data_IF_823688697458
#
_entry.id   IF_823688697458
#
_cell.length_a   1.000
_cell.length_b   1.000
_cell.length_c   1.000
_cell.angle_alpha   90.00
_cell.angle_beta   90.00
_cell.angle_gamma   90.00
#
_symmetry.space_group_name_H-M   'P 1'
#
loop_
_entity.id
_entity.type
_entity.pdbx_description
1 polymer ?
#
# COMPACT_ATOMS: atom_id res chain seq x y z
N UNK A 1 5.83 10.07 1.48
CA UNK A 1 7.42 9.95 1.43
C UNK A 1 7.90 9.08 -0.52
N UNK A 2 7.17 8.40 -0.68
CA UNK A 2 7.61 7.97 -2.57
C UNK A 2 8.17 9.17 -3.67
N UNK A 3 6.87 9.56 -3.31
CA UNK A 3 7.09 11.28 -4.42
C UNK A 3 8.23 11.92 -4.54
N UNK A 4 8.33 12.27 -2.94
CA UNK A 4 9.89 13.20 -3.07
C UNK A 4 11.30 12.21 -3.00
N UNK A 5 11.13 10.86 -2.52
CA UNK A 5 12.19 10.10 -2.74
C UNK A 5 12.52 9.92 -4.77
N UNK A 6 11.26 9.55 -5.44
CA UNK A 6 11.23 10.02 -6.98
C UNK A 6 12.12 10.82 -7.25
N UNK A 7 12.13 12.05 -6.37
CA UNK A 7 12.54 13.52 -6.64
C UNK A 7 14.09 13.51 -6.55
N UNK A 8 14.46 13.48 -4.83
CA UNK A 8 15.13 13.44 -4.41
C UNK A 8 16.41 12.30 -4.50
N UNK A 9 15.77 11.50 -4.82
CA UNK A 9 17.27 10.56 -5.32
C UNK A 9 16.90 9.62 -6.10
N UNK A 10 16.86 10.25 -7.09
CA UNK A 10 16.39 9.70 -8.72
C UNK A 10 17.36 8.64 -9.15
N UNK A 11 19.09 9.05 -9.06
CA UNK A 11 20.42 8.38 -9.34
C UNK A 11 20.64 6.87 -8.50
N UNK A 12 20.16 7.04 -6.61
CA UNK A 12 20.14 6.17 -6.37
C UNK A 12 19.08 5.18 -6.92
N UNK A 13 17.66 5.84 -7.03
CA UNK A 13 16.24 4.70 -7.94
C UNK A 13 16.88 3.86 -9.00
N UNK A 14 17.55 4.65 -10.00
CA UNK A 14 18.00 4.05 -11.10
C UNK A 14 19.14 2.99 -10.90
N UNK A 15 19.81 3.54 -10.21
CA UNK A 15 21.31 2.46 -9.75
C UNK A 15 20.43 1.61 -9.33
N UNK A 16 20.10 1.45 -8.40
CA UNK A 16 18.99 0.02 -7.28
C UNK A 16 18.23 -0.97 -8.85
N UNK A 17 17.75 0.00 -9.33
CA UNK A 17 17.31 -1.00 -10.75
C UNK A 17 18.33 -1.26 -11.44
N UNK A 18 19.66 -0.74 -11.80
CA UNK A 18 20.56 -1.74 -12.75
C UNK A 18 21.12 -2.53 -11.86
N UNK A 19 21.20 -2.20 -10.59
CA UNK A 19 21.60 -3.72 -10.06
C UNK A 19 20.65 -5.27 -10.19
N UNK A 20 19.56 -4.64 -10.12
CA UNK A 20 18.31 -5.92 -10.56
C UNK A 20 18.56 -6.36 -11.76
N UNK A 21 19.07 -5.43 -13.16
CA UNK A 21 18.55 -5.46 -14.11
C UNK A 21 20.24 -6.42 -14.51
N UNK A 22 21.39 -6.21 -13.65
CA UNK A 22 22.36 -7.15 -14.00
C UNK A 22 22.07 -8.47 -13.23
N UNK A 23 21.62 -8.52 -12.25
CA UNK A 23 20.65 -10.12 -12.02
C UNK A 23 20.15 -10.58 -12.59
N UNK A 24 19.55 -10.61 -13.27
CA UNK A 24 18.45 -10.39 -14.25
C UNK A 24 18.51 -9.63 -16.07
N UNK A 25 19.73 -10.36 -16.71
CA UNK A 25 19.77 -9.19 -17.73
C UNK A 25 19.25 -9.87 -19.06
N UNK A 26 17.79 -10.30 -18.80
CA UNK A 26 16.92 -10.39 -20.02
C UNK A 26 15.46 -9.80 -19.55
N UNK A 27 15.75 -8.99 -18.75
CA UNK A 27 14.54 -8.35 -17.46
C UNK A 27 14.32 -7.14 -18.14
N UNK A 28 13.05 -6.33 -18.31
CA UNK A 28 13.16 -4.59 -18.59
C UNK A 28 12.52 -4.29 -17.12
N UNK A 29 13.04 -3.26 -16.40
CA UNK A 29 13.28 -2.11 -15.50
C UNK A 29 12.37 -1.13 -15.97
N UNK A 30 10.57 -1.47 -15.75
CA UNK A 30 9.47 -0.73 -15.36
C UNK A 30 9.55 0.58 -14.43
N UNK A 31 9.60 1.67 -14.51
CA UNK A 31 8.83 3.09 -13.46
C UNK A 31 7.75 2.93 -13.52
N UNK A 32 6.70 2.39 -13.07
CA UNK A 32 4.94 2.77 -13.10
C UNK A 32 4.72 4.15 -12.55
N UNK A 33 4.56 5.69 -12.44
CA UNK A 33 4.19 6.36 -12.24
C UNK A 33 2.73 6.86 -12.78
N UNK A 34 2.32 7.47 -11.01
CA UNK A 34 0.61 7.94 -11.35
C UNK A 34 0.92 8.78 -11.96
N UNK A 35 -0.11 9.24 -13.39
CA UNK A 35 -0.37 10.07 -14.01
C UNK A 35 -0.20 11.82 -13.76
N UNK A 36 -0.29 12.04 -12.24
CA UNK A 36 -0.52 13.21 -11.44
C UNK A 36 0.66 13.69 -11.04
N UNK A 37 2.11 12.88 -11.30
CA UNK A 37 3.29 13.35 -10.77
C UNK A 37 4.18 13.35 -11.87
N UNK A 38 3.81 14.31 -13.04
CA UNK A 38 4.40 14.34 -13.97
C UNK A 38 6.08 14.91 -13.63
N UNK A 39 6.14 15.45 -13.18
CA UNK A 39 7.65 15.96 -12.48
C UNK A 39 8.64 14.83 -11.78
N UNK A 40 7.64 14.29 -11.87
CA UNK A 40 8.68 12.42 -11.75
C UNK A 40 8.76 11.64 -12.66
N UNK A 41 8.05 11.64 -13.35
CA UNK A 41 8.00 11.00 -15.10
C UNK A 41 8.57 11.42 -16.00
N UNK A 42 9.02 12.92 -15.93
CA UNK A 42 9.72 13.66 -16.71
C UNK A 42 11.07 13.74 -16.42
N UNK A 43 11.17 13.71 -15.11
CA UNK A 43 12.62 13.51 -13.97
C UNK A 43 13.08 11.76 -14.51
N UNK A 44 12.69 10.98 -14.52
CA UNK A 44 13.03 9.69 -14.65
C UNK A 44 13.03 9.15 -16.25
N UNK A 45 12.30 10.02 -17.09
CA UNK A 45 12.64 9.72 -18.62
C UNK A 45 14.05 10.59 -18.88
N UNK A 46 14.39 11.44 -18.28
CA UNK A 46 15.75 11.93 -18.72
C UNK A 46 16.64 11.18 -17.87
N UNK A 47 16.99 10.40 -17.25
CA UNK A 47 17.68 9.90 -16.16
C UNK A 47 17.81 8.43 -16.67
N UNK A 48 16.58 7.90 -17.39
CA UNK A 48 17.22 6.23 -18.11
C UNK A 48 17.41 6.59 -19.54
N UNK A 49 17.05 7.72 -20.64
CA UNK A 49 17.58 8.07 -21.85
C UNK A 49 18.70 7.13 -22.47
N UNK A 50 19.51 6.75 -21.55
CA UNK A 50 20.95 5.79 -22.52
C UNK A 50 20.67 4.45 -22.04
N UNK A 51 19.44 3.99 -21.32
CA UNK A 51 19.63 2.02 -21.14
C UNK A 51 18.08 1.83 -21.87
N UNK A 52 18.19 1.17 -23.16
CA UNK A 52 17.44 0.86 -23.52
C UNK A 52 16.10 -0.64 -22.68
N UNK A 53 16.94 -0.90 -21.63
CA UNK A 53 16.05 -2.12 -20.91
C UNK A 53 15.16 -1.47 -19.68
N UNK A 54 15.03 0.25 -19.66
CA UNK A 54 14.51 0.52 -18.25
C UNK A 54 13.47 1.64 -19.03
N UNK A 55 12.46 1.47 -18.48
CA UNK A 55 10.72 2.40 -19.20
C UNK A 55 10.24 3.07 -18.07
N UNK A 56 9.64 4.57 -18.40
CA UNK A 56 8.77 4.80 -17.41
C UNK A 56 7.41 4.66 -17.83
N UNK A 57 6.51 4.11 -17.44
CA UNK A 57 5.18 3.96 -17.64
C UNK A 57 4.19 5.22 -16.95
N UNK A 58 3.33 6.29 -17.58
CA UNK A 58 2.66 6.95 -17.11
C UNK A 58 1.09 5.85 -16.89
N UNK A 59 0.52 5.90 -15.13
CA UNK A 59 -0.36 4.86 -15.19
C UNK A 59 -1.56 5.82 -14.36
N UNK A 60 -2.66 5.69 -14.85
CA UNK A 60 -3.94 6.54 -14.70
C UNK A 60 -4.01 6.04 -12.75
N UNK A 61 -4.15 7.88 -12.72
CA UNK A 61 -4.45 8.09 -11.09
C UNK A 61 -5.76 7.29 -10.56
N UNK A 62 -6.24 6.12 -9.97
CA UNK A 62 -6.75 5.32 -10.11
C UNK A 62 -6.41 4.58 -8.92
N UNK A 63 -6.74 4.63 -7.14
CA UNK A 63 -6.88 3.73 -6.35
C UNK A 63 -7.39 2.15 -6.41
N UNK A 64 -7.20 0.98 -6.28
CA UNK A 64 -5.62 1.07 -5.54
C UNK A 64 -4.60 0.42 -6.40
N UNK A 65 -4.38 1.32 -7.85
CA UNK A 65 -3.61 0.95 -8.85
C UNK A 65 -2.34 0.70 -8.40
N UNK A 66 -1.50 1.05 -7.48
CA UNK A 66 -0.07 0.71 -6.99
C UNK A 66 -0.85 -0.86 -6.28
N UNK A 67 -2.04 -1.57 -6.04
CA UNK A 67 -1.65 -2.93 -5.57
C UNK A 67 -0.98 -3.66 -6.42
N UNK A 68 -0.31 -4.33 -6.05
CA UNK A 68 0.67 -5.24 -6.81
C UNK A 68 -0.14 -6.01 -8.19
N UNK A 69 -0.95 -6.84 -7.93
CA UNK A 69 -1.76 -7.53 -8.76
C UNK A 69 -2.56 -6.46 -9.59
N UNK A 70 -3.07 -5.37 -9.46
CA UNK A 70 -3.31 -4.44 -10.12
C UNK A 70 -2.39 -3.88 -11.04
N UNK A 71 -1.11 -3.63 -10.50
CA UNK A 71 -0.09 -3.23 -11.11
C UNK A 71 0.90 -4.24 -12.15
N UNK A 72 0.98 -5.60 -11.94
CA UNK A 72 1.25 -6.41 -12.64
C UNK A 72 0.04 -6.37 -14.12
N UNK A 73 -1.10 -6.57 -13.94
CA UNK A 73 -2.37 -6.61 -14.74
C UNK A 73 -2.30 -5.22 -15.53
N UNK A 74 -2.37 -3.93 -15.60
CA UNK A 74 -1.82 -2.77 -16.19
C UNK A 74 -1.07 -2.75 -16.66
N UNK A 75 0.26 -3.06 -16.28
CA UNK A 75 1.74 -2.99 -16.99
C UNK A 75 2.05 -4.07 -17.95
N UNK A 76 1.89 -5.23 -17.59
CA UNK A 76 1.93 -6.52 -18.33
C UNK A 76 0.77 -7.37 -18.97
N UNK A 77 -0.41 -6.55 -18.91
CA UNK A 77 -1.60 -7.26 -19.41
C UNK A 77 -1.37 -8.99 -18.62
N UNK A 78 -1.00 -9.29 -17.58
CA UNK A 78 -1.17 -10.53 -16.89
C UNK A 78 -1.48 -10.34 -15.69
N UNK A 79 -2.23 -11.80 -15.69
CA UNK A 79 -3.13 -11.81 -14.15
C UNK A 79 -2.94 -12.87 -13.69
N UNK A 80 -2.92 -12.51 -12.13
CA UNK A 80 -2.34 -13.35 -11.36
C UNK A 80 -3.50 -13.60 -9.98
N UNK A 81 -3.39 -14.74 -9.49
CA UNK A 81 -4.70 -14.80 -8.27
C UNK A 81 -4.18 -15.21 -7.01
N UNK A 82 -4.85 -15.51 -6.18
CA UNK A 82 -4.63 -15.49 -4.45
C UNK A 82 -3.38 -16.51 -4.65
N UNK A 83 -3.37 -17.49 -4.91
CA UNK A 83 -2.37 -18.77 -5.07
C UNK A 83 -0.75 -18.42 -6.16
N UNK A 84 -1.69 -17.45 -6.87
CA UNK A 84 0.24 -17.35 -7.54
C UNK A 84 1.06 -16.05 -6.61
N UNK A 85 2.10 -16.24 -6.89
CA UNK A 85 3.31 -15.08 -6.97
C UNK A 85 3.64 -14.41 -7.60
N UNK A 86 3.97 -13.10 -8.46
CA UNK A 86 4.62 -12.18 -9.22
C UNK A 86 5.26 -12.82 -10.36
N UNK A 87 5.80 -13.22 -9.34
CA UNK A 87 7.45 -14.53 -10.31
C UNK A 87 6.15 -15.54 -11.26
N UNK A 88 5.07 -15.74 -10.82
CA UNK A 88 4.30 -16.93 -11.91
C UNK A 88 4.40 -16.45 -13.59
N UNK A 89 4.22 -14.82 -13.01
CA UNK A 89 3.66 -13.82 -13.86
C UNK A 89 5.10 -13.24 -14.66
N UNK A 90 6.43 -13.82 -14.55
CA UNK A 90 7.41 -13.43 -14.54
C UNK A 90 7.52 -12.01 -14.31
N UNK A 91 7.29 -11.55 -13.38
CA UNK A 91 7.63 -10.12 -12.65
C UNK A 91 8.18 -10.15 -11.40
N UNK A 92 8.81 -9.09 -10.90
CA UNK A 92 9.39 -8.77 -9.82
C UNK A 92 8.41 -7.39 -9.08
N UNK A 93 7.88 -6.79 -8.31
CA UNK A 93 7.11 -5.59 -8.02
C UNK A 93 7.72 -4.93 -7.19
N UNK A 94 8.69 -4.25 -6.98
CA UNK A 94 9.33 -3.04 -5.61
C UNK A 94 8.70 -1.69 -5.46
N UNK A 95 8.78 -1.17 -4.64
CA UNK A 95 8.70 -0.09 -4.19
C UNK A 95 10.06 0.48 -4.10
N UNK A 96 10.01 1.79 -4.74
CA UNK A 96 11.15 3.00 -5.00
C UNK A 96 11.93 3.12 -3.33
N UNK A 97 11.45 2.66 -2.14
CA UNK A 97 12.34 2.52 -1.54
C UNK A 97 13.10 1.17 -1.27
N UNK A 98 12.61 0.59 -1.77
CA UNK A 98 13.61 -1.26 -1.69
C UNK A 98 14.54 -0.94 -2.97
N UNK A 99 14.16 -0.32 -4.01
CA UNK A 99 15.52 0.14 -4.74
C UNK A 99 16.73 1.26 -4.44
N UNK A 100 16.29 2.25 -3.73
CA UNK A 100 17.19 3.04 -3.13
C UNK A 100 18.03 2.51 -2.25
N UNK A 101 17.16 1.24 -1.36
CA UNK A 101 17.84 0.17 -0.58
C UNK A 101 18.75 -0.66 -1.12
N UNK A 102 18.33 -1.31 -1.80
CA UNK A 102 19.21 -2.28 -2.87
C UNK A 102 20.60 -1.26 -3.29
N UNK A 103 20.56 0.41 -3.97
CA UNK A 103 21.53 1.30 -4.27
C UNK A 103 22.02 0.93 -2.83
N UNK A 104 22.14 1.62 -2.06
CA UNK A 104 22.79 1.71 -0.75
C UNK A 104 23.16 0.32 -0.26
N UNK A 105 22.95 -0.61 -0.16
CA UNK A 105 23.26 -2.24 0.42
C UNK A 105 24.54 -2.33 -0.42
N UNK A 106 24.40 -2.18 -1.41
CA UNK A 106 25.07 -2.87 -3.02
C UNK A 106 26.15 -1.79 -2.95
N UNK A 107 26.22 -0.89 -3.98
CA UNK A 107 26.96 0.42 -4.27
C UNK A 107 27.71 0.82 -2.60
N UNK A 108 27.10 1.37 -1.55
CA UNK A 108 27.63 2.02 -0.59
C UNK A 108 27.85 1.27 0.41
N UNK A 109 27.36 -0.08 0.44
CA UNK A 109 27.82 -1.08 1.93
C UNK A 109 26.93 -0.57 2.94
N UNK A 110 25.73 -0.14 2.48
CA UNK A 110 24.90 0.30 3.63
C UNK A 110 24.11 0.13 3.71
N UNK A 111 23.37 -0.97 5.53
CA UNK A 111 22.23 -1.73 5.36
C UNK A 111 20.98 -0.54 5.43
N UNK A 112 20.19 -0.74 5.36
CA UNK A 112 19.04 -0.78 5.47
C UNK A 112 18.13 0.22 7.23
N UNK A 113 18.34 0.58 7.77
CA UNK A 113 18.55 1.13 9.01
C UNK A 113 17.98 2.17 9.21
N UNK A 114 16.77 2.87 8.01
CA UNK A 114 16.34 4.22 8.27
C UNK A 114 15.65 4.13 7.35
N UNK A 115 14.23 5.02 7.21
CA UNK A 115 13.23 4.67 6.39
C UNK A 115 12.33 6.51 6.44
N UNK A 116 12.25 6.85 5.57
CA UNK A 116 11.28 8.01 5.72
C UNK A 116 10.08 7.78 5.37
N UNK A 117 9.22 8.50 6.64
CA UNK A 117 7.96 8.52 7.15
C UNK A 117 7.28 9.70 7.47
N UNK A 118 6.21 9.68 6.44
CA UNK A 118 5.48 10.41 6.14
C UNK A 118 4.33 10.48 7.84
N UNK A 119 4.27 11.95 8.28
CA UNK A 119 3.48 12.37 9.67
C UNK A 119 2.30 13.24 8.68
N UNK A 120 1.55 12.72 9.18
CA UNK A 120 0.09 14.08 8.62
C UNK A 120 -0.94 13.58 9.13
N UNK A 121 -2.50 14.56 8.86
CA UNK A 121 -3.91 14.18 9.53
C UNK A 121 -3.37 15.67 10.10
N UNK A 122 -5.02 15.78 9.94
CA UNK A 122 -5.63 17.20 10.96
C UNK A 122 -5.20 17.46 12.35
N UNK A 123 -4.56 16.10 13.32
CA UNK A 123 -4.64 16.27 14.40
C UNK A 123 -2.47 17.17 14.49
N UNK A 124 -2.23 16.31 13.12
CA UNK A 124 -0.34 17.21 13.63
C UNK A 124 -0.13 18.66 13.05
N UNK A 125 0.71 18.78 14.06
CA UNK A 125 0.97 20.86 13.97
C UNK A 125 2.09 20.65 13.11
N UNK A 126 2.85 19.83 12.70
CA UNK A 126 3.71 20.21 11.36
C UNK A 126 3.67 18.98 10.56
N UNK A 127 2.89 19.03 9.71
CA UNK A 127 3.13 17.67 8.97
C UNK A 127 3.88 17.26 7.86
N UNK A 128 4.63 16.27 7.48
CA UNK A 128 5.81 16.44 6.39
C UNK A 128 6.31 14.68 6.65
N UNK A 129 7.37 14.69 5.53
CA UNK A 129 8.15 13.92 5.70
C UNK A 129 9.42 13.64 6.56
N UNK A 130 9.86 12.87 7.26
CA UNK A 130 10.58 12.27 8.34
C UNK A 130 11.54 11.24 8.13
N UNK A 131 13.24 11.20 8.10
CA UNK A 131 13.59 10.58 7.78
C UNK A 131 13.94 9.98 9.18
N UNK A 132 14.14 8.90 9.08
CA UNK A 132 13.94 8.46 10.92
C UNK A 132 14.99 6.65 10.90
N UNK A 133 15.20 6.52 12.13
CA UNK A 133 16.06 5.26 12.10
C UNK A 133 14.97 4.11 12.47
N UNK A 134 15.05 2.89 12.43
CA UNK A 134 14.44 1.72 12.23
C UNK A 134 14.68 2.14 13.82
N UNK A 135 13.41 1.27 14.60
CA UNK A 135 12.94 1.24 16.34
C UNK A 135 12.65 2.62 17.07
N UNK A 136 13.04 4.08 16.02
CA UNK A 136 12.20 4.93 16.47
C UNK A 136 10.88 5.01 16.91
N UNK A 137 10.18 5.11 18.00
CA UNK A 137 8.79 5.27 18.63
C UNK A 137 7.90 6.26 17.60
N UNK A 138 6.95 5.51 17.57
CA UNK A 138 5.92 6.48 16.48
C UNK A 138 5.39 8.04 17.34
N UNK A 139 5.55 7.72 18.87
CA UNK A 139 6.10 9.36 19.67
C UNK A 139 7.13 10.46 19.12
N UNK A 140 8.58 9.30 19.36
CA UNK A 140 9.55 10.83 19.13
C UNK A 140 8.46 11.48 17.65
N UNK A 141 8.66 10.51 16.50
CA UNK A 141 8.43 10.81 15.72
C UNK A 141 7.00 11.60 15.40
N UNK A 142 6.32 11.84 16.46
CA UNK A 142 5.03 13.04 16.35
C UNK A 142 5.53 13.96 17.24
N UNK A 143 6.48 13.92 18.06
CA UNK A 143 7.17 14.99 18.64
C UNK A 143 8.16 15.79 17.82
N UNK A 144 8.73 14.94 16.94
CA UNK A 144 9.56 15.38 15.69
C UNK A 144 8.76 16.75 14.78
N UNK A 145 7.55 16.15 14.64
CA UNK A 145 6.39 16.79 13.86
C UNK A 145 5.77 17.84 14.69
N UNK A 146 6.86 18.42 15.51
CA UNK A 146 5.94 19.24 16.66
C UNK A 146 5.01 19.13 17.86
N UNK A 147 4.37 17.46 17.69
CA UNK A 147 3.12 17.16 18.64
C UNK A 147 1.95 17.13 17.38
N UNK A 148 0.81 16.91 18.84
CA UNK A 148 -0.35 17.04 18.24
C UNK A 148 -1.09 18.28 18.88
N UNK A 149 -2.15 19.36 18.09
CA UNK A 149 -2.68 20.19 18.27
C UNK A 149 -3.89 19.92 19.44
N UNK A 150 -4.29 18.78 18.88
CA UNK A 150 -5.71 18.48 19.79
C UNK A 150 -5.13 17.12 20.03
N UNK A 151 -5.38 16.06 21.06
CA UNK A 151 -5.27 14.76 21.68
C UNK A 151 -5.93 13.89 20.43
N UNK A 152 -5.60 13.00 19.42
CA UNK A 152 -6.07 12.76 18.32
C UNK A 152 -7.05 11.70 19.00
N UNK A 153 -8.22 11.22 18.28
CA UNK A 153 -9.42 10.32 18.86
C UNK A 153 -8.53 9.14 17.71
N UNK A 154 -7.98 8.76 16.71
CA UNK A 154 -7.30 8.35 15.95
C UNK A 154 -6.33 8.29 15.40
N UNK A 155 -5.70 7.45 15.35
CA UNK A 155 -3.95 7.01 14.83
C UNK A 155 -3.74 6.02 13.49
N UNK A 156 -3.54 5.79 13.25
CA UNK A 156 -2.68 5.05 11.88
C UNK A 156 -1.65 4.80 11.58
N UNK A 157 -0.99 3.59 11.70
CA UNK A 157 -0.06 3.35 11.23
C UNK A 157 0.12 2.92 9.66
N UNK A 158 0.86 3.67 8.46
CA UNK A 158 0.31 3.34 7.23
C UNK A 158 -0.78 4.01 6.62
N UNK A 159 -1.40 3.69 5.26
CA UNK A 159 -2.34 4.80 4.64
C UNK A 159 -3.50 5.07 5.32
N UNK A 160 -4.31 5.72 4.84
CA UNK A 160 -5.74 6.07 5.51
C UNK A 160 -6.83 4.81 4.98
N UNK A 161 -6.81 4.01 4.43
CA UNK A 161 -7.52 2.70 3.65
C UNK A 161 -7.18 1.18 3.97
N UNK A 162 -5.69 1.51 4.15
CA UNK A 162 -5.40 -0.10 4.38
C UNK A 162 -4.09 0.00 5.51
N UNK A 163 -3.87 1.02 5.95
CA UNK A 163 -3.29 1.09 7.51
C UNK A 163 -3.92 0.98 8.49
N UNK A 164 -2.90 0.49 9.65
CA UNK A 164 -3.49 -0.55 10.93
C UNK A 164 -3.90 0.79 11.82
N UNK A 165 -5.17 0.69 12.29
CA UNK A 165 -5.37 2.05 13.76
C UNK A 165 -4.16 1.49 14.49
N UNK A 166 -3.53 2.39 15.91
CA UNK A 166 -2.57 2.38 16.50
C UNK A 166 -3.58 2.31 17.94
N UNK A 167 -3.18 1.77 19.01
CA UNK A 167 -3.32 1.96 20.68
C UNK A 167 -2.30 2.57 21.19
N UNK A 168 -1.60 2.70 20.79
CA UNK A 168 -0.41 3.57 21.03
C UNK A 168 0.59 4.11 20.61
N UNK A 169 1.29 5.22 20.84
CA UNK A 169 2.68 5.38 19.93
C UNK A 169 4.15 4.78 20.35
N UNK A 170 4.23 4.11 21.25
CA UNK A 170 4.96 3.11 21.48
C UNK A 170 5.74 2.26 20.73
N UNK A 171 4.80 1.96 19.73
CA UNK A 171 5.32 0.84 18.46
C UNK A 171 6.10 1.82 18.03
N UNK A 172 7.38 1.18 17.37
CA UNK A 172 8.69 1.35 16.85
C UNK A 172 8.20 1.46 15.44
N UNK A 173 8.88 2.28 14.72
CA UNK A 173 9.32 2.51 13.52
C UNK A 173 10.02 0.96 12.99
N UNK A 174 9.48 0.53 11.33
CA UNK A 174 9.47 -0.63 11.21
C UNK A 174 10.09 -1.19 9.51
N UNK A 175 10.75 -1.53 9.20
CA UNK A 175 10.95 -1.54 7.45
C UNK A 175 10.12 -1.37 6.21
N UNK A 176 8.64 -1.43 6.93
CA UNK A 176 7.03 -1.60 6.40
C UNK A 176 6.67 -0.14 6.86
N UNK A 177 7.18 0.95 8.13
CA UNK A 177 6.54 1.89 8.17
C UNK A 177 6.51 2.48 6.92
N UNK A 178 5.37 3.27 6.66
CA UNK A 178 5.26 4.31 5.59
C UNK A 178 4.66 5.70 5.66
N UNK A 179 3.46 5.78 6.91
CA UNK A 179 3.49 6.83 7.34
C UNK A 179 2.68 6.83 9.12
N UNK A 180 2.63 7.67 9.95
CA UNK A 180 1.96 8.05 10.73
C UNK A 180 0.42 9.01 10.74
N UNK A 181 -0.77 8.68 10.67
CA UNK A 181 -1.76 9.18 10.48
C UNK A 181 -2.58 9.68 12.05
N UNK A 182 -2.70 10.96 11.97
CA UNK A 182 -3.26 10.95 13.40
C UNK A 182 -4.85 12.19 13.27
N UNK A 183 -5.54 11.72 13.84
CA UNK A 183 -7.15 12.69 13.17
C UNK A 183 -7.89 13.09 14.78
N UNK A 184 -8.21 14.15 14.56
CA UNK A 184 -8.63 14.98 15.54
C UNK A 184 -10.13 14.31 16.03
N UNK A 185 -11.07 13.87 14.76
CA UNK A 185 -12.36 12.72 14.97
C UNK A 185 -11.71 11.56 14.79
N UNK A 186 -12.78 10.33 15.17
CA UNK A 186 -12.65 9.24 14.63
C UNK A 186 -14.03 9.21 13.73
N UNK A 187 -14.35 9.56 12.94
CA UNK A 187 -15.63 9.74 12.06
C UNK A 187 -16.67 8.23 11.64
N UNK A 188 -15.34 7.33 11.57
CA UNK A 188 -15.84 6.15 11.21
C UNK A 188 -16.35 5.74 12.32
N UNK A 189 -15.55 5.63 13.52
CA UNK A 189 -16.40 4.92 15.20
C UNK A 189 -18.18 5.48 15.22
N UNK A 190 -17.77 6.41 15.26
CA UNK A 190 -19.51 7.43 15.02
C UNK A 190 -20.55 6.56 14.34
N UNK A 191 -20.12 5.91 12.95
CA UNK A 191 -21.16 5.68 11.66
C UNK A 191 -21.76 4.34 12.38
N UNK A 192 -22.96 3.81 12.31
CA UNK A 192 -24.10 2.99 12.47
C UNK A 192 -24.19 2.31 11.38
N UNK A 193 -23.75 1.11 11.26
CA UNK A 193 -24.42 -0.03 10.10
C UNK A 193 -25.68 0.02 10.01
N UNK A 194 -26.21 -0.31 9.00
CA UNK A 194 -27.52 -0.58 8.76
C UNK A 194 -27.84 -1.83 7.28
N UNK A 195 -28.66 -2.49 7.32
CA UNK A 195 -28.73 -3.46 6.54
C UNK A 195 -28.42 -3.25 5.26
N UNK A 196 -27.70 -4.32 4.40
CA UNK A 196 -27.67 -3.85 2.98
C UNK A 196 -28.91 -3.98 1.84
N UNK A 197 -29.03 -2.47 1.51
CA UNK A 197 -29.93 -2.23 0.54
C UNK A 197 -29.88 -2.61 -0.92
N UNK A 198 -28.97 -3.32 -0.80
CA UNK A 198 -28.24 -4.33 -2.24
C UNK A 198 -27.79 -3.37 -3.26
N UNK A 199 -27.57 -1.86 -3.05
CA UNK A 199 -27.10 -1.10 -4.19
C UNK A 199 -25.55 -1.47 -5.67
N UNK A 200 -25.40 -2.92 -4.96
CA UNK A 200 -24.28 -2.79 -6.02
C UNK A 200 -23.09 -2.35 -5.73
N UNK A 201 -22.60 -0.89 -5.34
CA UNK A 201 -22.05 0.06 -5.22
C UNK A 201 -20.60 -0.66 -4.85
N UNK A 202 -20.32 -1.79 -3.98
CA UNK A 202 -19.33 -2.23 -3.49
C UNK A 202 -18.66 -3.35 -4.41
N UNK A 203 -19.53 -3.95 -5.50
CA UNK A 203 -19.16 -4.27 -6.51
C UNK A 203 -18.52 -3.73 -7.71
N UNK A 204 -19.15 -2.38 -7.84
CA UNK A 204 -18.26 -1.75 -9.17
C UNK A 204 -17.41 -1.33 -8.72
N UNK A 205 -17.12 -1.64 -7.48
CA UNK A 205 -15.58 -0.26 -6.88
C UNK A 205 -14.34 -1.67 -6.81
N UNK A 206 -15.34 -2.78 -6.85
CA UNK A 206 -14.07 -4.09 -6.64
C UNK A 206 -13.26 -4.63 -7.68
N UNK A 207 -11.61 -3.94 -7.15
CA UNK A 207 -10.57 -4.03 -7.98
C UNK A 207 -10.39 -5.89 -8.86
N UNK A 208 -10.51 -6.83 -7.83
CA UNK A 208 -10.61 -8.30 -7.73
C UNK A 208 -12.15 -8.51 -8.71
N UNK A 209 -12.83 -7.49 -8.61
CA UNK A 209 -14.27 -8.15 -9.31
C UNK A 209 -15.16 -9.03 -8.46
N UNK A 210 -14.70 -9.44 -7.37
CA UNK A 210 -15.96 -9.72 -6.31
C UNK A 210 -16.90 -9.66 -5.76
N UNK A 211 -17.39 -10.06 -5.01
CA UNK A 211 -19.36 -9.69 -4.65
C UNK A 211 -18.83 -9.03 -2.50
N UNK A 212 -18.48 -8.29 -2.33
CA UNK A 212 -17.93 -8.42 -1.12
C UNK A 212 -19.68 -7.64 -0.12
N UNK A 213 -20.63 -7.36 -0.59
CA UNK A 213 -21.63 -7.36 0.27
C UNK A 213 -21.64 -9.31 0.87
N UNK A 214 -21.90 -10.07 0.20
CA UNK A 214 -21.94 -11.60 0.03
C UNK A 214 -20.93 -11.95 0.85
N UNK A 215 -19.51 -11.73 0.50
CA UNK A 215 -18.49 -12.26 1.18
C UNK A 215 -18.70 -11.65 2.40
N UNK A 216 -18.62 -10.49 2.93
CA UNK A 216 -18.69 -10.35 4.26
C UNK A 216 -20.09 -11.07 5.14
N UNK A 217 -21.49 -11.45 4.26
CA UNK A 217 -22.04 -12.02 5.33
C UNK A 217 -21.73 -13.28 5.58
N UNK A 218 -21.00 -14.61 4.62
CA UNK A 218 -20.62 -15.09 4.80
C UNK A 218 -19.29 -15.10 6.01
N UNK A 219 -18.51 -14.01 6.03
CA UNK A 219 -17.99 -14.03 7.18
C UNK A 219 -18.57 -13.83 8.48
N UNK A 220 -19.66 -13.25 8.57
CA UNK A 220 -20.25 -12.65 9.88
C UNK A 220 -20.90 -14.11 10.35
N UNK A 221 -20.91 -14.85 9.67
CA UNK A 221 -21.88 -16.33 9.86
C UNK A 221 -20.83 -17.02 9.94
N UNK A 222 -19.58 -17.25 10.06
CA UNK A 222 -18.47 -17.71 9.84
C UNK A 222 -18.31 -18.95 8.88
N UNK A 223 -19.24 -18.81 8.01
CA UNK A 223 -19.20 -19.89 6.37
C UNK A 223 -18.20 -19.62 5.50
N UNK A 224 -16.81 -20.53 6.01
CA UNK A 224 -15.53 -20.57 5.33
C UNK A 224 -15.65 -20.93 3.95
N UNK A 225 -15.98 -21.99 3.69
CA UNK A 225 -16.56 -22.75 2.72
C UNK A 225 -17.21 -22.20 1.59
N UNK A 226 -18.51 -21.67 1.94
CA UNK A 226 -19.11 -20.24 1.00
C UNK A 226 -18.24 -19.49 0.59
N UNK A 227 -17.91 -18.86 1.60
CA UNK A 227 -16.77 -17.70 1.67
C UNK A 227 -15.54 -17.77 0.89
N UNK A 228 -15.38 -19.25 0.85
CA UNK A 228 -13.62 -19.46 -0.34
C UNK A 228 -14.21 -19.91 -1.65
N UNK A 229 -15.39 -20.33 -2.17
CA UNK A 229 -16.15 -20.95 -3.40
C UNK A 229 -16.57 -20.02 -3.96
N UNK A 230 -16.91 -18.56 -3.36
CA UNK A 230 -17.23 -17.15 -3.87
C UNK A 230 -15.82 -16.66 -3.98
N UNK A 231 -14.66 -17.17 -3.92
CA UNK A 231 -13.74 -16.46 -4.19
C UNK A 231 -12.89 -15.18 -2.98
N UNK A 232 -13.63 -15.64 -1.98
CA UNK A 232 -13.51 -14.34 -0.84
C UNK A 232 -11.79 -13.98 -0.76
N UNK A 233 -10.67 -15.26 -1.28
CA UNK A 233 -9.28 -14.82 -1.10
C UNK A 233 -8.66 -13.90 -1.98
N UNK A 234 -9.44 -14.00 -3.15
CA UNK A 234 -8.92 -13.06 -4.20
C UNK A 234 -9.22 -11.34 -3.23
N UNK A 235 -9.42 -11.10 -2.35
CA UNK A 235 -10.02 -9.62 -1.70
C UNK A 235 -8.30 -9.43 -1.58
N UNK A 236 -8.14 -8.24 -2.33
CA UNK A 236 -6.73 -7.39 -2.14
C UNK A 236 -6.78 -6.49 -0.74
N UNK A 237 -7.76 -6.50 0.24
CA UNK A 237 -8.14 -5.72 1.36
C UNK A 237 -7.89 -4.32 0.93
N UNK A 238 -7.98 -3.95 0.05
CA UNK A 238 -7.61 -2.07 -0.22
C UNK A 238 -8.93 -0.93 0.23
N UNK A 239 -10.13 -1.76 0.93
CA UNK A 239 -11.39 -0.75 1.64
C UNK A 239 -12.57 -0.04 0.34
N UNK A 240 -11.73 0.04 -0.21
CA UNK A 240 -12.96 0.77 -1.49
C UNK A 240 -14.49 0.47 -1.42
N UNK A 241 -14.74 -1.35 -0.99
CA UNK A 241 -16.12 -1.55 -0.92
C UNK A 241 -16.53 -1.12 0.54
N UNK A 242 -16.08 -0.76 1.80
CA UNK A 242 -16.35 0.11 2.81
C UNK A 242 -16.44 1.20 2.55
N UNK A 243 -15.51 2.06 2.13
CA UNK A 243 -15.64 3.50 1.47
C UNK A 243 -17.05 3.83 1.33
N UNK A 244 -17.55 3.11 -0.11
CA UNK A 244 -18.45 3.56 -1.20
C UNK A 244 -19.85 3.10 -0.47
N UNK A 245 -19.89 2.21 1.09
CA UNK A 245 -21.01 1.51 1.12
C UNK A 245 -21.75 2.47 1.92
N UNK A 246 -22.87 2.93 1.00
CA UNK A 246 -24.30 3.64 1.92
C UNK A 246 -24.80 3.30 3.23
N UNK A 247 -24.25 1.79 3.48
CA UNK A 247 -25.44 1.28 4.51
C UNK A 247 -24.03 1.28 5.71
N UNK A 248 -23.04 1.84 5.54
CA UNK A 248 -21.61 2.13 6.07
C UNK A 248 -21.36 0.95 7.11
N UNK A 249 -21.23 -0.45 5.67
CA UNK A 249 -21.06 -1.39 6.54
C UNK A 249 -18.86 -1.79 6.54
N UNK A 250 -19.02 -2.42 7.45
CA UNK A 250 -17.51 -2.92 8.20
C UNK A 250 -17.16 -3.90 7.03
N UNK A 251 -16.87 -3.69 5.61
CA UNK A 251 -16.95 -4.98 4.52
C UNK A 251 -15.61 -5.46 4.79
N UNK A 252 -14.68 -4.16 4.69
CA UNK A 252 -13.02 -4.62 4.43
C UNK A 252 -12.67 -5.78 5.37
N UNK A 253 -13.14 -5.24 6.64
CA UNK A 253 -12.77 -5.86 8.09
C UNK A 253 -13.25 -7.21 8.27
N UNK A 254 -14.53 -7.20 8.42
CA UNK A 254 -14.95 -8.66 8.24
C UNK A 254 -14.72 -9.63 6.77
N UNK A 255 -14.26 -9.34 5.62
CA UNK A 255 -13.60 -10.54 4.87
C UNK A 255 -12.18 -10.46 5.32
N UNK A 256 -11.61 -9.12 5.64
CA UNK A 256 -9.90 -9.57 5.43
C UNK A 256 -10.06 -10.24 6.34
N UNK A 257 -10.87 -10.47 8.12
CA UNK A 257 -10.58 -11.39 8.81
C UNK A 257 -10.63 -12.82 8.63
N UNK A 258 -12.00 -13.10 8.04
CA UNK A 258 -12.58 -14.30 7.38
C UNK A 258 -11.33 -14.79 6.63
N UNK A 259 -10.47 -13.77 5.95
CA UNK A 259 -9.42 -14.44 4.52
C UNK A 259 -8.17 -14.48 5.67
N UNK A 260 -7.73 -14.31 6.89
CA UNK A 260 -6.86 -14.81 7.47
C UNK A 260 -7.06 -16.34 7.77
N UNK A 261 -7.98 -16.73 8.55
CA UNK A 261 -8.53 -17.40 8.89
C UNK A 261 -8.30 -18.41 7.97
N UNK A 262 -9.20 -18.24 6.75
CA UNK A 262 -9.49 -19.66 5.77
C UNK A 262 -7.57 -19.59 5.09
N UNK A 263 -6.71 -19.07 5.08
CA UNK A 263 -5.34 -18.95 4.66
C UNK A 263 -4.53 -20.21 5.75
N UNK A 264 -5.00 -19.82 7.31
CA UNK A 264 -4.61 -20.28 8.13
C UNK A 264 -5.16 -21.97 8.58
N UNK A 265 -6.05 -22.11 8.14
CA UNK A 265 -6.32 -23.37 7.68
C UNK A 265 -5.88 -23.91 6.53
N UNK A 266 -5.55 -23.14 5.08
CA UNK A 266 -4.84 -24.04 3.81
C UNK A 266 -3.30 -24.49 4.50
N UNK A 267 -2.64 -23.82 5.68
CA UNK A 267 -1.90 -24.38 5.77
C UNK A 267 -1.44 -25.64 6.99
N UNK A 268 -2.48 -25.74 7.32
CA UNK A 268 -3.10 -27.51 8.37
C UNK A 268 -2.75 -28.35 7.68
#
# INVERSE_FOLDING_TARGET
>A
ADYRRMLENTDELISGMKVLLTIFPNAKGIFAVEDNKKDCIEKLEEFIQADERMEVKAMMTKYPQGAERQLIYTVTNRAINSAMLPADAGCIVDNVETLIGIHRAVIEGKPLVERVVTVSGDAVNNPGNFKVLLGTSHRELAEAAGGFAAEPEKLISGGPMMGFAMITLDAPVTKTSSSLLAFKKDAVSQLRESACINCGRCVQVCPSRIIPSRLADYAKRHDEVSFVAMNGLECVECGSCSYVCPAKRQLKQAIGSMRKTALANRKK
#
